data_IF_364115964369
#
_entry.id   IF_364115964369
#
_cell.length_a   1.000
_cell.length_b   1.000
_cell.length_c   1.000
_cell.angle_alpha   90.00
_cell.angle_beta   90.00
_cell.angle_gamma   90.00
#
_symmetry.space_group_name_H-M   'P 1'
#
loop_
_entity.id
_entity.type
_entity.pdbx_description
1 polymer ?
#
# COMPACT_ATOMS: atom_id res chain seq x y z
N UNK A 1 19.05 13.26 5.65
CA UNK A 1 17.66 12.80 6.12
C UNK A 1 16.88 13.75 6.83
N UNK A 2 15.48 13.90 5.62
CA UNK A 2 14.63 14.18 5.91
C UNK A 2 13.42 13.54 6.30
N UNK A 3 12.76 14.02 7.40
CA UNK A 3 11.88 13.66 7.41
C UNK A 3 10.67 13.79 6.38
N UNK A 4 10.02 13.02 5.85
CA UNK A 4 9.26 12.83 4.60
C UNK A 4 7.88 12.87 5.29
N UNK A 5 7.15 12.61 6.44
CA UNK A 5 5.73 12.61 6.56
C UNK A 5 5.61 12.18 8.08
N UNK A 6 4.63 12.82 8.98
CA UNK A 6 4.80 12.99 10.14
C UNK A 6 3.55 12.13 10.11
N UNK A 7 3.71 10.87 10.36
CA UNK A 7 1.93 10.20 9.97
C UNK A 7 1.67 10.72 11.84
N UNK A 8 0.89 11.79 11.55
CA UNK A 8 0.54 11.86 13.20
C UNK A 8 -0.40 10.17 13.80
N UNK A 9 -1.05 9.66 13.35
CA UNK A 9 -1.94 8.77 13.09
C UNK A 9 -1.25 7.02 13.30
N UNK A 10 0.12 6.67 12.79
CA UNK A 10 0.58 5.59 12.75
C UNK A 10 1.94 5.36 14.28
N UNK A 11 2.07 4.22 14.66
CA UNK A 11 2.90 4.30 15.49
C UNK A 11 4.82 3.60 14.54
N UNK A 12 4.71 4.60 13.62
CA UNK A 12 5.91 4.94 13.04
C UNK A 12 6.24 5.96 12.20
N UNK A 13 7.05 6.70 11.85
CA UNK A 13 7.88 7.61 10.85
C UNK A 13 8.72 6.99 9.89
N UNK A 14 8.63 7.77 9.06
CA UNK A 14 9.50 7.36 7.35
C UNK A 14 9.94 8.40 7.21
N UNK A 15 11.69 8.53 6.68
CA UNK A 15 11.89 8.70 6.45
C UNK A 15 12.95 8.26 5.21
N UNK A 16 13.16 9.29 3.95
CA UNK A 16 13.87 8.76 3.15
C UNK A 16 15.40 10.08 3.21
N UNK A 17 16.71 9.03 2.39
CA UNK A 17 17.46 9.80 1.75
C UNK A 17 17.83 9.65 0.29
N UNK A 18 18.38 10.14 -0.52
CA UNK A 18 19.26 9.70 -1.68
C UNK A 18 20.57 9.30 -1.41
N UNK A 19 21.26 8.54 -1.63
CA UNK A 19 22.24 8.17 -1.34
C UNK A 19 22.87 8.14 -2.81
N UNK A 20 23.69 9.41 -3.22
CA UNK A 20 24.58 9.50 -4.36
C UNK A 20 25.74 8.53 -4.28
N UNK A 21 25.84 8.37 -6.03
CA UNK A 21 26.98 7.45 -5.90
C UNK A 21 28.08 7.84 -5.60
N UNK A 22 29.67 7.67 -5.59
CA UNK A 22 30.73 8.21 -5.02
C UNK A 22 31.53 9.19 -5.67
N UNK A 23 31.19 9.67 -6.88
CA UNK A 23 31.86 10.66 -7.31
C UNK A 23 31.10 11.83 -7.21
N UNK A 24 29.74 11.82 -6.72
CA UNK A 24 29.06 13.07 -6.30
C UNK A 24 28.90 13.27 -4.83
N UNK A 25 29.90 13.75 -4.09
CA UNK A 25 29.49 13.72 -2.57
C UNK A 25 29.22 14.81 -2.44
N UNK A 26 27.57 15.27 -2.99
CA UNK A 26 26.71 16.34 -2.12
C UNK A 26 25.72 15.35 -1.40
N UNK A 27 25.71 16.22 -0.19
CA UNK A 27 24.27 15.83 0.75
C UNK A 27 22.89 16.53 -0.50
N UNK A 28 22.34 15.96 -1.36
CA UNK A 28 21.30 17.06 -2.04
C UNK A 28 19.83 17.28 -0.37
N UNK A 29 19.76 18.18 -0.24
CA UNK A 29 18.59 18.46 0.66
C UNK A 29 17.12 18.01 0.11
N UNK A 30 16.52 17.32 0.46
CA UNK A 30 15.31 16.91 0.12
C UNK A 30 13.99 17.95 -0.10
N UNK A 31 14.38 19.40 -0.70
CA UNK A 31 13.99 20.40 -1.08
C UNK A 31 13.76 20.32 -2.75
N UNK A 32 14.07 19.37 -3.23
CA UNK A 32 13.51 18.81 -4.67
C UNK A 32 12.50 17.85 -4.79
N UNK A 33 12.14 17.28 -3.47
CA UNK A 33 10.93 16.53 -3.82
C UNK A 33 10.01 16.68 -3.33
N UNK A 34 8.92 16.81 -4.62
CA UNK A 34 7.17 17.23 -4.08
C UNK A 34 6.79 16.22 -3.23
N UNK A 35 5.89 16.57 -2.81
CA UNK A 35 4.47 15.85 -1.95
C UNK A 35 3.03 15.99 -2.25
N UNK A 36 2.47 14.65 -3.12
CA UNK A 36 1.48 14.77 -3.51
C UNK A 36 0.29 14.78 -2.05
N UNK A 37 -0.66 16.06 -1.65
CA UNK A 37 -1.48 16.20 -0.41
C UNK A 37 -2.55 14.76 -0.89
N UNK A 38 -2.98 14.94 -2.27
CA UNK A 38 -4.29 14.24 -2.78
C UNK A 38 -3.83 12.27 -2.37
N UNK A 39 -3.12 12.36 -3.03
CA UNK A 39 -2.06 10.63 -2.81
C UNK A 39 -0.98 10.19 -2.06
N UNK A 40 -0.95 11.02 -1.23
CA UNK A 40 0.21 10.62 -0.15
C UNK A 40 1.92 10.54 -1.09
N UNK A 41 2.11 10.74 -1.72
CA UNK A 41 3.10 10.06 -2.56
C UNK A 41 4.30 11.48 -2.52
N UNK A 42 5.66 10.90 -3.09
CA UNK A 42 7.05 11.66 -2.77
C UNK A 42 7.70 11.54 -3.63
N UNK A 43 8.13 12.55 -5.09
CA UNK A 43 8.21 12.10 -6.01
C UNK A 43 9.87 13.17 -6.57
N UNK A 44 10.56 12.58 -7.00
CA UNK A 44 11.99 12.82 -7.66
C UNK A 44 12.00 12.42 -8.47
N UNK A 45 12.73 13.41 -9.84
CA UNK A 45 13.13 13.73 -11.52
C UNK A 45 14.59 12.92 -11.34
N UNK A 46 14.90 11.66 -11.88
CA UNK A 46 16.15 10.94 -11.61
C UNK A 46 16.87 10.88 -13.03
N UNK A 47 17.81 11.18 -13.56
CA UNK A 47 18.55 11.15 -14.52
C UNK A 47 19.98 10.37 -14.90
N UNK A 48 20.30 10.02 -13.23
CA UNK A 48 21.35 8.89 -13.28
C UNK A 48 21.26 7.71 -11.95
N UNK A 49 21.77 6.22 -12.16
CA UNK A 49 21.72 5.79 -11.51
C UNK A 49 21.67 5.86 -9.78
N UNK A 50 21.04 5.84 -8.76
CA UNK A 50 20.62 6.55 -7.71
C UNK A 50 20.77 4.88 -6.73
N UNK A 51 20.47 5.27 -5.43
CA UNK A 51 20.49 4.32 -4.11
C UNK A 51 19.66 5.40 -3.31
N UNK A 52 18.59 4.86 -3.29
CA UNK A 52 17.34 5.57 -1.99
C UNK A 52 17.48 4.42 -0.59
N UNK A 53 17.65 5.12 0.12
CA UNK A 53 17.70 4.64 1.62
C UNK A 53 16.66 4.92 2.20
N UNK A 54 15.26 4.04 2.22
CA UNK A 54 14.22 4.44 3.12
C UNK A 54 14.36 3.82 4.62
N UNK A 55 14.49 4.82 5.87
CA UNK A 55 14.49 4.75 6.88
C UNK A 55 12.78 4.44 7.77
N UNK A 56 13.08 3.51 8.56
CA UNK A 56 11.83 3.66 9.31
C UNK A 56 11.70 3.57 11.33
N UNK A 57 11.42 4.79 11.28
CA UNK A 57 11.25 4.71 12.82
C UNK A 57 9.76 4.55 13.89
N UNK A 58 10.31 3.11 14.42
CA UNK A 58 8.87 3.12 15.64
C UNK A 58 8.90 3.54 16.24
N UNK A 59 7.16 4.22 16.77
CA UNK A 59 7.14 4.47 18.08
C UNK A 59 6.94 3.50 18.90
N UNK A 60 6.81 3.54 20.29
CA UNK A 60 7.04 2.90 21.12
C UNK A 60 5.06 2.24 20.85
N UNK A 61 4.57 0.99 20.92
CA UNK A 61 3.33 -0.24 21.23
C UNK A 61 3.49 -0.74 19.16
N UNK A 62 4.25 -0.36 18.73
CA UNK A 62 4.14 -0.52 17.02
C UNK A 62 5.30 -2.08 16.85
N UNK A 63 4.89 -2.93 16.76
CA UNK A 63 5.87 -4.26 16.15
C UNK A 63 5.81 -4.35 14.79
N UNK A 64 7.00 -3.92 13.96
CA UNK A 64 7.58 -4.19 12.71
C UNK A 64 7.69 -5.11 12.40
N UNK A 65 6.97 -6.13 11.66
CA UNK A 65 7.46 -7.40 10.97
C UNK A 65 7.62 -6.57 9.78
N UNK A 66 8.93 -6.92 8.52
CA UNK A 66 9.29 -6.82 7.47
C UNK A 66 9.36 -8.43 6.77
N UNK A 67 8.82 -8.41 5.54
CA UNK A 67 9.29 -9.16 5.16
C UNK A 67 10.24 -9.10 4.36
N UNK A 68 10.99 -10.13 4.83
CA UNK A 68 12.57 -10.25 4.34
C UNK A 68 12.25 -11.47 3.21
N UNK A 69 12.10 -11.12 1.67
CA UNK A 69 12.18 -12.00 0.71
C UNK A 69 12.95 -12.71 0.29
N UNK A 70 14.25 -13.19 1.11
CA UNK A 70 15.40 -14.10 1.16
C UNK A 70 16.08 -13.34 0.95
N UNK A 71 16.51 -12.30 0.33
CA UNK A 71 17.55 -11.28 0.60
C UNK A 71 17.97 -9.96 0.95
N UNK A 72 19.22 -10.06 1.63
CA UNK A 72 19.78 -9.45 2.88
C UNK A 72 19.85 -7.61 2.65
N UNK A 73 18.71 -6.93 2.34
CA UNK A 73 18.46 -5.83 2.21
C UNK A 73 18.06 -5.00 3.01
N UNK A 74 17.70 -5.33 4.37
CA UNK A 74 16.95 -4.67 5.41
C UNK A 74 17.54 -4.65 6.40
N UNK A 75 18.19 -3.80 7.13
CA UNK A 75 18.91 -3.71 8.54
C UNK A 75 18.20 -3.20 9.51
N UNK A 76 18.34 -3.98 10.89
CA UNK A 76 18.06 -3.10 12.20
C UNK A 76 19.43 -2.35 12.53
N UNK A 77 18.80 -1.44 12.84
CA UNK A 77 19.96 -0.51 13.65
C UNK A 77 20.25 -1.12 15.26
N UNK A 78 21.06 -1.27 15.44
CA UNK A 78 20.78 -1.44 17.58
C UNK A 78 20.74 0.14 17.23
N UNK A 79 19.90 0.33 18.46
CA UNK A 79 19.02 1.37 18.97
C UNK A 79 20.91 2.74 19.11
N UNK A 80 20.78 3.16 18.82
CA UNK A 80 22.02 3.66 18.44
C UNK A 80 22.16 4.78 20.06
N UNK A 81 22.93 4.07 21.18
CA UNK A 81 23.55 4.42 22.57
C UNK A 81 24.53 5.52 21.68
N UNK A 82 24.39 6.73 21.62
CA UNK A 82 25.28 7.97 20.78
C UNK A 82 26.00 7.83 19.62
N UNK A 83 25.94 9.12 19.08
CA UNK A 83 26.39 9.42 17.87
C UNK A 83 25.59 9.25 16.71
N UNK A 84 24.58 9.81 16.48
CA UNK A 84 23.97 10.52 14.92
C UNK A 84 23.39 11.57 15.68
N UNK A 85 23.62 12.63 15.17
CA UNK A 85 21.96 13.84 15.10
C UNK A 85 21.05 13.38 14.72
N UNK A 86 20.19 13.15 16.27
CA UNK A 86 18.49 12.52 16.50
C UNK A 86 17.63 14.11 15.88
N UNK A 87 17.77 14.29 14.52
CA UNK A 87 16.98 14.79 13.87
C UNK A 87 15.35 14.57 13.99
N UNK A 88 14.89 14.44 15.87
CA UNK A 88 13.52 13.68 16.06
C UNK A 88 13.08 14.82 16.92
N UNK A 89 11.25 14.93 16.76
CA UNK A 89 11.03 16.08 17.47
C UNK A 89 10.33 15.61 19.08
N UNK A 90 10.58 16.09 20.27
CA UNK A 90 11.29 15.26 21.37
C UNK A 90 9.05 14.64 22.01
N UNK A 91 8.27 14.29 21.30
CA UNK A 91 7.23 13.60 21.81
C UNK A 91 7.06 11.82 21.83
N UNK A 92 7.91 11.07 20.84
CA UNK A 92 7.58 9.78 20.77
C UNK A 92 9.18 9.11 21.65
N UNK A 93 8.86 8.17 22.68
CA UNK A 93 10.09 6.62 22.31
C UNK A 93 10.03 6.53 21.08
N UNK A 94 11.20 6.55 20.35
CA UNK A 94 11.78 5.77 19.29
C UNK A 94 11.78 4.23 19.95
N UNK A 95 11.40 2.94 19.10
CA UNK A 95 11.76 1.74 19.63
C UNK A 95 12.72 1.17 18.97
N UNK A 96 12.86 1.00 17.51
CA UNK A 96 13.67 0.57 16.93
C UNK A 96 13.85 1.34 14.89
N UNK A 97 14.90 0.83 14.52
CA UNK A 97 15.04 1.90 13.13
C UNK A 97 15.48 0.97 12.27
N UNK A 98 14.44 0.66 11.47
CA UNK A 98 15.04 0.03 10.19
C UNK A 98 14.87 1.04 8.86
N UNK A 99 16.07 0.18 7.77
CA UNK A 99 16.68 0.48 6.83
C UNK A 99 16.72 -0.45 5.77
N UNK A 100 15.82 0.22 4.63
CA UNK A 100 16.37 -0.83 3.46
C UNK A 100 16.28 0.16 2.05
N UNK A 101 17.91 -0.29 1.10
CA UNK A 101 18.42 0.74 -0.04
C UNK A 101 17.76 0.02 -0.92
N UNK A 102 17.12 1.03 -1.81
CA UNK A 102 16.39 0.84 -3.10
C UNK A 102 17.44 1.25 -4.11
N UNK A 103 17.55 -0.05 -4.87
CA UNK A 103 18.69 0.91 -6.25
C UNK A 103 17.42 0.68 -7.42
N UNK A 104 17.81 2.29 -7.84
CA UNK A 104 17.33 2.65 -9.12
C UNK A 104 18.17 2.92 -10.28
N UNK A 105 17.73 2.14 -10.91
CA UNK A 105 18.71 2.18 -12.50
C UNK A 105 18.46 3.14 -13.43
N UNK A 106 18.74 3.52 -14.35
CA UNK A 106 18.31 3.87 -15.71
C UNK A 106 18.59 3.28 -17.29
N UNK A 107 17.30 3.13 -17.35
CA UNK A 107 17.52 2.36 -18.76
C UNK A 107 18.19 3.45 -19.79
N UNK A 108 19.79 3.40 -20.18
CA UNK A 108 20.55 3.85 -21.11
C UNK A 108 19.52 4.57 -22.24
N UNK A 109 18.64 3.85 -23.10
CA UNK A 109 18.25 3.48 -24.59
C UNK A 109 16.86 4.96 -23.86
N UNK A 110 16.56 5.39 -23.30
CA UNK A 110 14.88 5.52 -22.88
C UNK A 110 15.22 6.43 -21.89
N UNK A 111 16.52 6.68 -21.10
CA UNK A 111 16.76 8.01 -19.66
C UNK A 111 14.83 7.32 -18.98
N UNK A 112 14.44 6.54 -18.77
CA UNK A 112 13.85 6.06 -17.89
C UNK A 112 14.42 5.33 -16.70
N UNK A 113 14.28 5.72 -15.41
CA UNK A 113 14.53 5.13 -13.86
C UNK A 113 13.68 4.04 -13.75
N UNK A 114 14.16 2.93 -13.38
CA UNK A 114 13.55 2.02 -12.75
C UNK A 114 14.06 1.28 -11.79
N UNK A 115 13.17 0.65 -11.43
CA UNK A 115 13.57 -0.34 -10.07
C UNK A 115 12.70 -1.72 -10.00
N UNK A 116 13.50 -2.93 -9.32
CA UNK A 116 12.97 -4.21 -9.64
C UNK A 116 11.83 -4.50 -8.34
N UNK A 117 10.73 -4.96 -8.26
CA UNK A 117 10.41 -5.87 -7.63
C UNK A 117 10.95 -7.11 -7.60
N UNK A 118 10.87 -7.77 -5.89
CA UNK A 118 10.45 -6.92 -4.91
C UNK A 118 11.67 -6.36 -4.32
N UNK A 119 12.62 -5.63 -4.65
CA UNK A 119 14.01 -4.94 -3.94
C UNK A 119 13.39 -3.36 -3.80
N UNK A 120 12.06 -3.20 -4.27
CA UNK A 120 11.79 -2.20 -4.12
C UNK A 120 10.86 -1.54 -2.93
N UNK A 121 10.41 -2.34 -2.25
CA UNK A 121 9.00 -2.39 -1.54
C UNK A 121 9.48 -2.88 -0.01
N UNK A 122 8.81 -2.19 0.71
CA UNK A 122 8.66 -2.90 2.68
C UNK A 122 7.64 -2.63 2.68
N UNK A 123 6.97 -3.97 3.77
CA UNK A 123 5.84 -3.80 4.61
C UNK A 123 6.27 -3.47 5.38
N UNK A 124 5.30 -3.05 6.65
CA UNK A 124 5.33 -2.20 7.91
C UNK A 124 3.89 -2.92 8.43
N UNK A 125 4.04 -3.62 9.68
CA UNK A 125 2.92 -4.34 10.76
C UNK A 125 2.92 -3.41 11.53
N UNK A 126 1.88 -2.73 11.23
CA UNK A 126 1.32 -2.25 12.64
C UNK A 126 0.11 -2.70 13.55
N UNK A 127 0.22 -3.13 14.99
CA UNK A 127 -0.83 -3.75 15.85
C UNK A 127 -0.54 -2.80 16.88
N UNK A 128 -2.42 -2.56 16.94
CA UNK A 128 -2.87 -2.04 18.22
C UNK A 128 -3.43 -2.76 19.79
N UNK A 129 -3.22 -1.90 20.38
CA UNK A 129 -3.89 -2.83 22.24
C UNK A 129 -5.09 -3.57 21.61
N UNK A 130 -5.93 -3.14 20.84
CA UNK A 130 -7.41 -3.31 20.71
C UNK A 130 -7.51 -4.85 19.58
N UNK A 131 -6.75 -5.34 19.18
CA UNK A 131 -6.51 -6.71 18.08
C UNK A 131 -6.42 -6.02 17.02
N UNK A 132 -6.37 -4.66 16.04
CA UNK A 132 -6.42 -4.21 14.93
C UNK A 132 -4.95 -4.56 14.37
N UNK A 133 -4.66 -5.04 13.50
CA UNK A 133 -3.31 -5.63 12.60
C UNK A 133 -3.74 -4.66 11.56
N UNK A 134 -2.71 -4.09 10.79
CA UNK A 134 -2.58 -2.97 9.74
C UNK A 134 -1.62 -3.29 9.13
N UNK A 135 -1.45 -3.76 7.99
CA UNK A 135 -0.42 -3.91 7.12
C UNK A 135 -0.16 -2.91 6.11
N UNK A 136 0.81 -1.87 6.05
CA UNK A 136 1.38 -1.13 5.36
C UNK A 136 2.46 -1.63 4.15
N UNK A 137 2.18 -1.12 2.91
CA UNK A 137 3.06 -1.34 2.26
C UNK A 137 3.87 0.43 1.53
N UNK A 138 5.49 0.48 1.73
CA UNK A 138 6.25 1.51 1.38
C UNK A 138 7.13 0.89 0.26
N UNK A 139 6.74 1.47 -0.85
CA UNK A 139 7.06 1.83 -2.43
C UNK A 139 7.96 2.25 -2.70
N UNK A 140 9.47 2.09 -3.71
CA UNK A 140 9.89 3.25 -4.55
C UNK A 140 9.39 2.68 -5.83
N UNK A 141 8.59 3.10 -6.59
CA UNK A 141 8.12 2.90 -7.74
C UNK A 141 7.89 3.94 -8.75
N UNK A 142 8.48 3.50 -10.45
CA UNK A 142 8.68 4.55 -12.12
C UNK A 142 7.73 4.48 -12.15
N UNK A 143 7.65 5.82 -12.89
CA UNK A 143 6.29 6.15 -13.82
C UNK A 143 6.77 7.33 -14.73
N UNK A 144 6.94 7.05 -16.43
CA UNK A 144 7.28 7.65 -17.05
C UNK A 144 8.47 8.63 -16.64
N UNK A 145 9.48 8.09 -16.32
CA UNK A 145 10.74 9.15 -15.50
C UNK A 145 10.78 9.32 -14.27
N UNK A 146 9.70 9.37 -13.45
CA UNK A 146 9.50 10.18 -12.07
C UNK A 146 9.45 8.81 -10.97
N UNK A 147 10.13 8.88 -10.20
CA UNK A 147 10.35 7.83 -9.03
C UNK A 147 9.04 8.41 -8.02
N UNK A 148 8.46 7.53 -7.17
CA UNK A 148 7.59 7.71 -6.85
C UNK A 148 8.06 6.95 -4.89
N UNK A 149 7.76 7.72 -3.33
CA UNK A 149 7.90 6.70 -2.28
C UNK A 149 6.31 6.59 -2.46
N UNK A 150 5.55 5.45 -2.11
CA UNK A 150 4.10 5.18 -1.84
C UNK A 150 4.23 4.62 -0.47
N UNK A 151 3.50 5.17 0.12
CA UNK A 151 3.05 4.72 1.59
C UNK A 151 1.42 4.31 1.32
N UNK A 152 0.98 2.92 1.27
CA UNK A 152 -0.32 2.88 1.37
C UNK A 152 -1.04 1.48 2.38
N UNK A 153 -2.02 1.22 2.83
CA UNK A 153 -2.08 0.30 3.33
C UNK A 153 -2.98 -0.75 2.48
N UNK A 154 -2.11 -1.39 2.89
CA UNK A 154 -2.15 -2.72 1.34
C UNK A 154 -3.44 -3.55 2.69
N UNK A 155 -3.99 -4.11 3.72
CA UNK A 155 -4.46 -4.88 4.25
C UNK A 155 -4.38 -4.35 5.77
N UNK A 156 -5.89 -4.66 6.20
CA UNK A 156 -6.25 -4.52 7.66
C UNK A 156 -6.93 -5.92 8.14
N UNK A 157 -6.77 -6.32 9.40
CA UNK A 157 -7.07 -7.49 10.27
C UNK A 157 -7.98 -7.01 11.42
N UNK A 158 -8.87 -8.13 11.83
CA UNK A 158 -8.70 -7.82 12.94
C UNK A 158 -8.53 -9.31 13.87
N UNK A 159 -8.10 -9.00 15.19
CA UNK A 159 -7.52 -10.30 16.10
C UNK A 159 -8.51 -10.30 16.85
N UNK A 160 -9.30 -11.57 17.09
CA UNK A 160 -10.35 -12.02 18.24
C UNK A 160 -10.19 -12.78 19.48
N UNK A 161 -10.47 -12.88 20.64
CA UNK A 161 -9.91 -14.04 21.54
C UNK A 161 -11.36 -15.08 21.07
N UNK A 162 -10.71 -16.19 20.69
CA UNK A 162 -11.83 -17.41 21.18
C UNK A 162 -11.93 -18.55 22.01
N UNK A 163 -13.02 -18.52 22.66
CA UNK A 163 -13.29 -19.36 23.87
C UNK A 163 -12.58 -20.89 23.81
N UNK A 164 -12.25 -21.68 22.35
CA UNK A 164 -11.86 -22.77 22.12
C UNK A 164 -10.72 -22.48 21.62
N UNK A 165 -10.72 -21.82 20.62
CA UNK A 165 -9.48 -21.98 19.67
C UNK A 165 -8.40 -20.67 20.09
N UNK A 166 -8.68 -20.38 20.89
CA UNK A 166 -7.40 -19.02 21.26
C UNK A 166 -7.71 -17.73 20.80
N UNK A 167 -6.21 -17.47 20.10
CA UNK A 167 -5.85 -16.11 19.33
C UNK A 167 -6.65 -16.38 17.66
N UNK A 168 -7.35 -15.71 17.30
CA UNK A 168 -8.50 -16.05 15.64
C UNK A 168 -7.93 -14.60 15.02
N UNK A 169 -7.01 -14.29 13.60
CA UNK A 169 -6.84 -13.20 12.56
C UNK A 169 -8.09 -13.32 11.52
N UNK A 170 -8.91 -12.63 11.46
CA UNK A 170 -9.99 -12.59 10.16
C UNK A 170 -9.43 -11.12 9.72
N UNK A 171 -10.00 -10.80 8.06
CA UNK A 171 -10.08 -11.98 7.32
C UNK A 171 -8.80 -13.27 7.12
N UNK A 172 -9.45 -14.74 7.42
CA UNK A 172 -8.67 -15.61 6.71
C UNK A 172 -7.50 -15.67 5.34
N UNK A 173 -7.15 -14.49 4.96
CA UNK A 173 -6.93 -13.97 3.88
C UNK A 173 -5.47 -14.15 3.80
N UNK A 174 -4.47 -13.83 4.64
CA UNK A 174 -3.15 -14.11 4.95
C UNK A 174 -2.67 -15.32 5.16
N UNK A 175 -1.96 -16.12 4.24
CA UNK A 175 -1.35 -17.49 4.04
C UNK A 175 -0.18 -16.78 4.47
N UNK A 176 0.42 -16.47 5.23
CA UNK A 176 1.73 -15.82 5.88
C UNK A 176 1.55 -16.59 7.11
N UNK A 177 1.61 -17.56 7.37
CA UNK A 177 2.31 -18.53 8.55
C UNK A 177 3.15 -17.66 9.56
N UNK A 178 4.23 -17.29 9.17
CA UNK A 178 4.89 -16.65 10.01
C UNK A 178 4.36 -15.78 10.42
N UNK A 179 3.28 -14.59 9.85
CA UNK A 179 2.70 -13.61 10.55
C UNK A 179 1.71 -13.96 11.74
N UNK A 180 1.16 -15.01 10.90
CA UNK A 180 -0.16 -15.55 12.17
C UNK A 180 0.88 -16.04 13.54
N UNK A 181 2.21 -16.72 13.48
CA UNK A 181 2.57 -16.63 14.88
C UNK A 181 2.98 -15.71 15.29
N UNK A 182 3.35 -14.66 14.94
CA UNK A 182 4.22 -12.96 15.30
C UNK A 182 2.65 -12.31 15.96
N UNK A 183 1.75 -12.32 15.16
CA UNK A 183 0.51 -11.44 15.86
C UNK A 183 -0.14 -12.89 17.39
N UNK A 184 -0.19 -13.76 17.21
CA UNK A 184 -0.04 -14.97 18.20
C UNK A 184 0.62 -14.46 19.32
N UNK A 185 2.20 -14.57 19.13
CA UNK A 185 3.30 -14.21 20.49
C UNK A 185 2.87 -12.81 20.63
N UNK A 186 2.34 -11.72 19.99
CA UNK A 186 2.25 -10.42 20.49
C UNK A 186 0.62 -10.39 21.27
N UNK A 187 -0.12 -11.13 21.05
CA UNK A 187 -1.36 -10.66 21.93
C UNK A 187 -1.57 -11.52 22.82
N UNK A 188 -0.96 -12.92 23.18
CA UNK A 188 -0.76 -14.40 24.31
C UNK A 188 -1.16 -13.37 25.28
N UNK A 189 -0.02 -12.61 26.05
CA UNK A 189 -0.48 -11.73 27.24
C UNK A 189 -1.22 -10.28 26.96
N UNK A 190 -1.76 -10.12 25.89
CA UNK A 190 -3.03 -9.56 25.98
C UNK A 190 -4.15 -10.03 25.28
N UNK A 191 -4.58 -11.11 25.56
CA UNK A 191 -5.97 -11.66 24.97
C UNK A 191 -6.72 -11.04 25.80
N UNK A 192 -7.01 -10.76 27.12
CA UNK A 192 -8.31 -9.91 27.93
C UNK A 192 -8.33 -8.82 27.07
N UNK A 193 -7.44 -8.32 26.66
CA UNK A 193 -7.48 -7.14 25.97
C UNK A 193 -8.84 -7.07 24.15
N UNK A 194 -8.44 -8.06 24.01
CA UNK A 194 -9.08 -8.34 22.48
C UNK A 194 -10.30 -8.70 22.26
N UNK A 195 -11.55 -8.23 21.41
CA UNK A 195 -12.47 -8.51 21.21
C UNK A 195 -12.92 -9.87 21.00
N UNK A 196 -14.03 -10.50 21.83
CA UNK A 196 -14.56 -11.80 21.25
C UNK A 196 -14.92 -12.13 20.26
N UNK A 197 -14.49 -13.13 19.94
CA UNK A 197 -14.96 -13.48 18.34
C UNK A 197 -16.48 -13.72 18.93
N UNK A 198 -17.29 -13.52 17.49
CA UNK A 198 -18.71 -13.51 17.81
C UNK A 198 -18.89 -14.12 16.22
N UNK A 199 -19.23 -15.67 15.88
CA UNK A 199 -19.47 -15.73 14.11
C UNK A 199 -20.78 -15.05 13.56
N UNK A 200 -21.96 -14.73 14.81
CA UNK A 200 -22.65 -14.39 14.01
C UNK A 200 -22.96 -13.28 13.82
N UNK A 201 -21.58 -12.26 14.49
CA UNK A 201 -21.61 -10.76 14.20
C UNK A 201 -20.74 -10.69 12.95
N UNK A 202 -20.21 -11.66 12.57
CA UNK A 202 -18.78 -12.16 11.23
C UNK A 202 -19.96 -12.07 10.06
N UNK A 203 -20.39 -13.37 10.36
CA UNK A 203 -21.50 -13.17 9.39
C UNK A 203 -22.05 -12.23 8.51
N UNK A 204 -22.51 -11.26 9.60
CA UNK A 204 -23.71 -10.05 9.57
C UNK A 204 -22.98 -9.32 8.43
N UNK A 205 -21.78 -8.89 9.27
CA UNK A 205 -20.82 -8.16 8.69
C UNK A 205 -20.50 -8.64 7.22
N UNK A 206 -20.39 -9.89 6.87
CA UNK A 206 -20.06 -10.33 5.55
C UNK A 206 -21.10 -10.40 4.75
N UNK A 207 -22.66 -10.35 4.92
CA UNK A 207 -23.44 -10.18 4.65
C UNK A 207 -23.80 -8.89 3.97
N UNK A 208 -23.33 -8.15 4.98
CA UNK A 208 -23.32 -6.25 5.05
C UNK A 208 -22.41 -5.64 3.60
N UNK A 209 -21.37 -6.52 3.51
CA UNK A 209 -20.36 -5.97 2.84
C UNK A 209 -20.60 -6.62 1.00
N UNK A 210 -21.37 -7.61 1.52
CA UNK A 210 -22.08 -8.41 -0.18
C UNK A 210 -23.25 -7.71 -0.40
N UNK A 211 -24.19 -7.12 0.57
CA UNK A 211 -25.23 -6.01 0.41
C UNK A 211 -24.38 -4.85 -0.45
N UNK A 212 -23.87 -4.12 0.12
CA UNK A 212 -23.36 -3.42 -0.40
C UNK A 212 -22.54 -3.12 -1.51
N UNK A 213 -21.96 -4.44 -1.60
CA UNK A 213 -21.23 -4.55 -3.19
C UNK A 213 -22.59 -4.87 -4.35
N UNK A 214 -23.03 -5.12 -4.15
CA UNK A 214 -24.64 -5.46 -4.90
C UNK A 214 -25.67 -4.56 -5.28
N UNK A 215 -25.77 -3.89 -4.25
CA UNK A 215 -26.14 -2.24 -4.18
C UNK A 215 -25.16 -1.19 -4.75
N UNK A 216 -24.20 -1.46 -5.15
CA UNK A 216 -23.58 -0.47 -5.82
C UNK A 216 -23.57 -0.91 -7.80
N UNK A 217 -23.61 -2.19 -7.66
CA UNK A 217 -23.88 -2.64 -8.97
C UNK A 217 -24.81 -2.33 -9.63
N UNK A 218 -25.72 -2.27 -9.05
CA UNK A 218 -27.25 -2.23 -8.78
C UNK A 218 -27.86 -0.41 -9.38
N UNK A 219 -26.68 0.13 -8.58
CA UNK A 219 -27.05 1.22 -8.44
C UNK A 219 -25.89 1.99 -10.50
N UNK A 220 -24.75 1.06 -10.38
CA UNK A 220 -24.75 1.30 -11.89
C UNK A 220 -25.18 0.89 -13.06
N UNK A 221 -25.72 0.25 -12.93
CA UNK A 221 -26.93 -0.58 -13.88
C UNK A 221 -27.93 0.39 -14.10
N UNK A 222 -28.49 0.82 -13.00
CA UNK A 222 -29.64 2.11 -13.26
C UNK A 222 -29.05 3.35 -13.87
N UNK A 223 -27.65 3.23 -13.65
CA UNK A 223 -27.08 4.73 -13.89
C UNK A 223 -26.76 4.29 -15.29
N UNK A 224 -25.94 3.29 -15.81
CA UNK A 224 -26.26 2.90 -17.55
C UNK A 224 -27.30 3.06 -18.50
N UNK A 225 -28.49 2.56 -17.71
CA UNK A 225 -29.68 2.16 -18.69
C UNK A 225 -30.64 3.56 -18.49
N UNK A 226 -30.34 4.54 -17.98
CA UNK A 226 -30.47 6.21 -18.00
C UNK A 226 -30.17 6.79 -18.75
N UNK A 227 -28.98 6.45 -19.31
CA UNK A 227 -27.56 7.25 -20.17
C UNK A 227 -28.02 7.07 -21.34
N UNK A 228 -28.98 6.22 -21.59
CA UNK A 228 -29.51 5.26 -23.16
C UNK A 228 -28.12 4.73 -23.89
N UNK A 229 -28.71 4.34 -24.93
CA UNK A 229 -27.84 3.32 -26.06
C UNK A 229 -26.68 3.33 -25.52
N UNK A 230 -26.50 1.86 -25.08
CA UNK A 230 -25.49 0.62 -24.99
C UNK A 230 -23.89 1.07 -24.86
N UNK A 231 -23.92 2.34 -25.23
CA UNK A 231 -21.90 3.06 -25.69
C UNK A 231 -21.63 3.36 -24.05
N UNK A 232 -22.10 3.89 -23.39
CA UNK A 232 -21.54 4.58 -21.96
C UNK A 232 -21.63 3.46 -21.43
N UNK A 233 -20.12 3.15 -20.71
CA UNK A 233 -20.24 1.73 -19.97
C UNK A 233 -19.74 2.61 -18.49
N UNK A 234 -20.09 2.46 -17.48
CA UNK A 234 -19.99 3.32 -16.26
C UNK A 234 -18.65 2.14 -15.17
N UNK A 235 -17.75 2.78 -14.55
CA UNK A 235 -17.06 1.88 -13.80
C UNK A 235 -17.02 2.91 -12.27
N UNK A 236 -16.96 2.16 -11.19
CA UNK A 236 -16.65 3.41 -9.93
C UNK A 236 -15.52 2.29 -9.54
N UNK A 237 -14.31 3.41 -9.02
CA UNK A 237 -13.48 3.43 -8.13
C UNK A 237 -13.41 2.31 -7.06
N UNK A 238 -12.65 1.47 -6.32
CA UNK A 238 -12.56 0.90 -5.32
C UNK A 238 -11.67 1.32 -4.43
N UNK A 239 -10.47 1.01 -4.93
CA UNK A 239 -9.00 1.20 -4.43
C UNK A 239 -7.84 0.59 -5.67
N UNK A 240 -7.34 1.11 -5.37
CA UNK A 240 -5.82 1.50 -6.49
C UNK A 240 -4.24 1.16 -5.61
N UNK A 241 -3.69 -0.08 -6.10
CA UNK A 241 -2.18 -0.11 -4.73
C UNK A 241 -1.36 0.15 -6.38
N UNK A 242 -0.48 1.18 -5.88
CA UNK A 242 0.15 2.02 -6.62
C UNK A 242 1.78 0.99 -6.76
N UNK A 243 2.22 0.35 -5.94
CA UNK A 243 3.59 -0.46 -5.72
C UNK A 243 3.31 -1.28 -6.52
N UNK A 244 2.09 -1.78 -7.33
CA UNK A 244 1.41 -2.86 -7.94
C UNK A 244 1.05 -2.45 -9.88
N UNK A 245 0.74 -1.28 -9.72
CA UNK A 245 -0.01 -0.60 -10.47
C UNK A 245 -0.98 -1.10 -10.76
N UNK A 246 -1.87 -1.60 -10.03
CA UNK A 246 -3.26 -2.19 -10.43
C UNK A 246 -4.52 -1.51 -9.56
N UNK A 247 -5.43 -1.44 -9.78
CA UNK A 247 -6.60 -1.23 -8.59
C UNK A 247 -7.58 -2.31 -9.11
N UNK A 248 -8.81 -2.21 -8.19
CA UNK A 248 -10.44 -2.38 -8.37
C UNK A 248 -11.25 -1.36 -8.73
N UNK A 249 -12.11 -1.74 -9.89
CA UNK A 249 -13.31 -0.75 -9.89
C UNK A 249 -14.66 -2.08 -9.76
N UNK A 250 -15.60 -1.48 -9.48
CA UNK A 250 -17.28 -1.75 -9.74
C UNK A 250 -17.42 -0.96 -10.88
N UNK A 251 -18.22 -2.54 -11.33
CA UNK A 251 -19.15 -2.40 -12.85
C UNK A 251 -19.97 -3.16 -12.77
N UNK A 252 -21.51 -2.85 -13.95
CA UNK A 252 -22.30 -3.40 -13.86
C UNK A 252 -22.48 -4.82 -14.03
N UNK A 253 -21.60 -5.00 -14.51
CA UNK A 253 -21.24 -6.75 -14.35
C UNK A 253 -20.66 -7.48 -13.15
N UNK A 254 -20.16 -6.18 -12.20
CA UNK A 254 -19.57 -6.64 -11.38
C UNK A 254 -18.19 -6.31 -10.95
N UNK A 255 -17.52 -7.18 -10.26
CA UNK A 255 -15.94 -5.82 -9.50
C UNK A 255 -14.68 -6.75 -11.13
N UNK A 256 -13.80 -5.68 -11.33
CA UNK A 256 -13.02 -6.05 -12.49
C UNK A 256 -11.56 -5.16 -11.82
N UNK A 257 -10.39 -5.71 -12.13
CA UNK A 257 -9.44 -5.36 -12.39
C UNK A 257 -8.87 -3.93 -12.85
N UNK A 258 -8.38 -3.25 -12.86
CA UNK A 258 -7.89 -2.36 -13.53
C UNK A 258 -6.85 -1.69 -13.67
N UNK A 259 -5.60 -2.31 -14.74
CA UNK A 259 -4.24 -1.67 -14.65
C UNK A 259 -3.67 -0.23 -14.97
N UNK A 260 -2.82 0.46 -14.24
CA UNK A 260 -2.34 2.21 -14.37
C UNK A 260 -2.18 2.46 -15.88
N UNK A 261 -1.80 1.95 -16.99
CA UNK A 261 -1.48 1.81 -18.40
C UNK A 261 -2.84 1.63 -19.15
N UNK A 262 -3.99 0.86 -18.57
CA UNK A 262 -5.20 1.53 -18.92
C UNK A 262 -6.25 2.75 -18.56
N UNK A 263 -5.69 3.60 -17.67
CA UNK A 263 -6.24 4.81 -17.37
C UNK A 263 -5.96 5.90 -17.84
N UNK A 264 -6.59 6.80 -18.64
CA UNK A 264 -6.26 7.92 -19.33
C UNK A 264 -6.90 8.90 -18.82
N UNK A 265 -5.94 9.76 -18.28
CA UNK A 265 -5.81 10.88 -17.87
C UNK A 265 -4.86 12.07 -17.44
N UNK A 266 -4.71 13.01 -17.52
CA UNK A 266 -4.06 14.09 -16.97
C UNK A 266 -4.36 14.91 -16.29
N UNK A 267 -5.01 14.88 -15.35
CA UNK A 267 -5.33 15.49 -14.51
C UNK A 267 -4.81 15.34 -13.16
N UNK A 268 -4.03 14.22 -13.20
CA UNK A 268 -3.52 13.33 -11.74
C UNK A 268 -2.02 12.58 -12.17
N UNK A 269 -1.06 12.38 -11.65
CA UNK A 269 -0.04 12.10 -11.97
C UNK A 269 0.57 11.66 -10.80
N UNK A 270 0.43 10.17 -10.22
CA UNK A 270 0.44 9.40 -11.12
C UNK A 270 -0.82 8.69 -11.31
N UNK A 271 -0.77 7.85 -12.66
CA UNK A 271 -2.51 7.92 -12.77
C UNK A 271 -3.06 6.80 -12.20
N UNK A 272 -4.02 7.08 -11.06
CA UNK A 272 -4.77 5.87 -10.35
C UNK A 272 -6.43 6.31 -10.49
N UNK A 273 -6.95 5.13 -9.96
CA UNK A 273 -8.43 4.99 -9.87
C UNK A 273 -8.22 5.28 -8.01
N UNK A 274 -9.62 6.41 -7.74
CA UNK A 274 -9.59 7.00 -6.00
C UNK A 274 -11.17 6.19 -5.98
N UNK A 275 -11.19 6.15 -4.16
CA UNK A 275 -12.21 5.72 -3.97
C UNK A 275 -13.50 5.92 -4.71
N UNK A 276 -15.10 5.36 -4.83
CA UNK A 276 -16.19 5.85 -5.23
C UNK A 276 -16.22 7.25 -6.13
N UNK A 277 -14.49 7.27 -6.80
CA UNK A 277 -14.38 8.05 -7.98
C UNK A 277 -15.62 7.40 -9.55
N UNK A 278 -16.35 8.18 -10.25
CA UNK A 278 -17.29 7.73 -11.45
C UNK A 278 -16.28 7.76 -12.68
N UNK A 279 -15.73 7.05 -13.13
CA UNK A 279 -15.43 6.56 -14.57
C UNK A 279 -15.82 6.15 -15.66
N UNK A 280 -15.52 6.14 -16.96
CA UNK A 280 -16.25 5.44 -17.91
C UNK A 280 -15.21 4.63 -19.00
N UNK A 281 -15.31 3.39 -19.27
CA UNK A 281 -14.52 2.58 -19.87
C UNK A 281 -15.10 1.86 -21.04
N UNK A 282 -14.11 0.97 -21.87
CA UNK A 282 -14.28 0.79 -23.11
C UNK A 282 -14.68 -0.53 -23.43
N UNK A 283 -13.71 -0.82 -22.49
CA UNK A 283 -13.69 -2.80 -22.72
C UNK A 283 -13.83 -3.77 -21.67
N UNK A 284 -14.45 -4.77 -21.36
CA UNK A 284 -14.60 -5.54 -20.10
C UNK A 284 -14.02 -6.76 -20.60
N UNK A 285 -13.06 -6.93 -20.09
CA UNK A 285 -12.62 -8.47 -20.95
C UNK A 285 -12.49 -9.86 -19.23
N UNK A 286 -12.91 -10.81 -19.95
CA UNK A 286 -13.08 -12.17 -18.82
C UNK A 286 -11.44 -12.41 -18.71
N UNK A 287 -11.22 -12.20 -17.63
CA UNK A 287 -9.67 -13.13 -17.45
C UNK A 287 -9.93 -14.99 -17.12
N UNK A 288 -9.73 -15.74 -18.16
CA UNK A 288 -9.95 -17.30 -18.41
C UNK A 288 -8.64 -17.73 -17.83
N UNK A 289 -9.05 -18.86 -17.30
CA UNK A 289 -7.64 -19.45 -16.03
C UNK A 289 -6.12 -18.91 -16.13
N UNK A 290 -6.31 -17.95 -15.53
CA UNK A 290 -5.12 -17.52 -14.99
C UNK A 290 -5.13 -17.94 -12.87
N UNK A 291 -4.07 -18.77 -12.91
CA UNK A 291 -3.93 -19.15 -11.45
C UNK A 291 -3.79 -17.66 -10.48
N UNK A 292 -2.89 -17.19 -11.23
CA UNK A 292 -2.37 -16.06 -10.48
C UNK A 292 -2.74 -14.68 -9.70
N UNK A 293 -4.60 -14.49 -10.40
CA UNK A 293 -4.77 -13.51 -9.97
C UNK A 293 -6.68 -14.14 -9.29
N UNK A 294 -7.40 -13.38 -8.36
CA UNK A 294 -8.17 -13.79 -8.22
C UNK A 294 -9.62 -12.78 -8.80
N UNK A 295 -9.16 -11.83 -9.38
CA UNK A 295 -10.10 -10.99 -10.43
C UNK A 295 -10.61 -11.99 -11.71
N UNK A 296 -11.99 -11.68 -12.18
CA UNK A 296 -12.47 -13.18 -13.11
C UNK A 296 -12.56 -12.15 -14.73
N UNK A 297 -12.41 -10.34 -13.91
CA UNK A 297 -12.76 -9.89 -15.37
C UNK A 297 -11.34 -8.56 -15.14
N UNK A 298 -10.92 -7.92 -16.36
CA UNK A 298 -10.27 -6.86 -16.31
C UNK A 298 -11.11 -5.71 -17.21
N UNK A 299 -10.95 -4.02 -16.75
CA UNK A 299 -11.24 -3.19 -17.48
C UNK A 299 -10.08 -1.93 -17.88
N UNK A 300 -10.31 -1.98 -19.63
CA UNK A 300 -9.35 -1.72 -20.00
C UNK A 300 -10.15 0.20 -21.36
N UNK A 301 -9.31 0.79 -21.43
CA UNK A 301 -9.43 2.60 -22.02
C UNK A 301 -10.27 2.70 -20.99
N UNK A 302 -10.13 2.97 -19.58
CA UNK A 302 -11.09 3.68 -18.43
C UNK A 302 -10.31 5.16 -18.57
N UNK A 303 -11.43 5.88 -18.30
CA UNK A 303 -11.37 7.41 -18.44
C UNK A 303 -11.95 8.47 -17.50
N UNK A 304 -11.59 9.64 -16.68
CA UNK A 304 -12.91 10.17 -16.13
C UNK A 304 -13.40 11.02 -16.87
N UNK A 305 -14.84 11.05 -16.43
CA UNK A 305 -15.89 11.89 -17.49
C UNK A 305 -15.56 13.55 -16.99
#
# INVERSE_FOLDING_TARGET
MQLIQKQKYFGFEIYLKKELSKEGKNNLLLKDIEYDYETGLIFENVDHDATFLIEIHTLKGSLIAVEIDKQKNITQKSSLRGSTRQVVSSKGKIFGVYQKRVRVKIHNQIYIPYTTYPENHFKIIDLDSRGKVTIFEIAIISDNGILYLTFQKVHEYQVYNHEEEGIFLCPDLIKWESLCHLVGDFYNDKSRKLPRHDYDLMQKNNLLEFSTTNELIERIKRAEEKLGDGDIKIAVGIWFNFANRFGMVATSQGMARVYYDQISRNDKFPKHVKESEKLIYQELIDIIGNKDTKFKREVRGLSVQ
#
